data_IF_368463940702
#
_entry.id   IF_368463940702
#
_cell.length_a   1.000
_cell.length_b   1.000
_cell.length_c   1.000
_cell.angle_alpha   90.00
_cell.angle_beta   90.00
_cell.angle_gamma   90.00
#
_symmetry.space_group_name_H-M   'P 1'
#
loop_
_entity.id
_entity.type
_entity.pdbx_description
1 polymer ?
#
# COMPACT_ATOMS: atom_id res chain seq x y z
N UNK A 1 -5.36 -2.34 -5.83
CA UNK A 1 -5.79 -0.73 -6.09
C UNK A 1 -6.21 0.29 -5.50
N UNK A 2 -7.71 -0.51 -4.53
CA UNK A 2 -8.17 0.30 -4.03
C UNK A 2 -8.04 0.14 -2.17
N UNK A 3 -7.20 -0.18 -2.00
CA UNK A 3 -6.78 -0.24 -0.60
C UNK A 3 -5.68 1.05 -0.70
N UNK A 4 -4.76 1.23 -1.88
CA UNK A 4 -3.88 2.44 -1.89
C UNK A 4 -4.62 3.99 -1.83
N UNK A 5 -6.24 3.93 -2.74
CA UNK A 5 -6.81 4.87 -3.15
C UNK A 5 -7.32 5.46 -1.50
N UNK A 6 -7.82 4.03 -0.79
CA UNK A 6 -8.03 4.27 0.39
C UNK A 6 -7.32 4.96 1.88
N UNK A 7 -5.98 4.48 1.34
CA UNK A 7 -4.75 4.92 2.57
C UNK A 7 -4.62 6.20 2.14
N UNK A 8 -4.44 6.95 0.82
CA UNK A 8 -4.41 8.00 0.62
C UNK A 8 -5.24 8.99 1.11
N UNK A 9 -6.71 8.81 1.13
CA UNK A 9 -7.41 9.28 1.74
C UNK A 9 -8.00 9.43 3.41
N UNK A 10 -7.47 8.20 4.05
CA UNK A 10 -7.02 8.53 5.79
C UNK A 10 -5.78 9.02 5.85
N UNK A 11 -4.58 8.75 5.00
CA UNK A 11 -3.80 10.03 4.73
C UNK A 11 -4.08 11.85 5.06
N UNK A 12 -4.81 11.84 4.06
CA UNK A 12 -5.18 12.95 4.18
C UNK A 12 -6.47 13.68 5.08
N UNK A 13 -7.17 12.90 5.36
CA UNK A 13 -7.64 13.44 6.69
C UNK A 13 -6.96 13.36 7.95
N UNK A 14 -5.48 13.15 7.97
CA UNK A 14 -4.65 12.56 9.03
C UNK A 14 -5.13 11.55 10.33
N UNK A 15 -5.27 10.61 9.43
CA UNK A 15 -5.86 9.42 10.02
C UNK A 15 -4.48 8.64 10.25
N UNK A 16 -3.82 7.50 11.12
CA UNK A 16 -2.92 6.98 11.13
C UNK A 16 -3.32 5.22 10.84
N UNK A 17 -2.93 4.14 10.11
CA UNK A 17 -3.49 3.09 9.64
C UNK A 17 -2.76 2.32 9.35
N UNK A 18 -2.94 0.98 9.29
CA UNK A 18 -1.58 -0.33 9.05
C UNK A 18 -2.89 -1.07 8.01
N UNK A 19 -2.44 -2.05 7.41
CA UNK A 19 -2.44 -3.40 6.43
C UNK A 19 -2.81 -4.42 6.95
N UNK A 20 -3.05 -5.33 7.63
CA UNK A 20 -2.68 -6.64 8.08
C UNK A 20 -3.26 -7.72 7.15
N UNK A 21 -2.75 -8.78 7.32
CA UNK A 21 -3.03 -10.25 6.75
C UNK A 21 -3.51 -11.37 7.35
N UNK A 22 -4.04 -11.09 8.50
CA UNK A 22 -4.89 -12.01 9.38
C UNK A 22 -5.31 -13.74 8.78
N UNK A 23 -5.71 -13.15 7.09
CA UNK A 23 -6.41 -14.79 6.80
C UNK A 23 -4.62 -15.93 5.96
N UNK A 24 -5.44 -17.00 6.24
CA UNK A 24 -7.15 -17.83 7.07
C UNK A 24 -7.29 -17.75 7.72
N UNK A 25 -5.92 -17.48 8.98
CA UNK A 25 -5.80 -18.01 10.39
C UNK A 25 -7.70 -17.71 11.08
N UNK A 26 -8.12 -16.07 11.01
CA UNK A 26 -9.69 -16.01 11.35
C UNK A 26 -10.63 -16.18 10.92
N UNK A 27 -11.24 -17.36 10.90
CA UNK A 27 -12.18 -18.11 9.62
C UNK A 27 -13.83 -17.70 10.14
N UNK A 28 -13.83 -16.90 11.62
CA UNK A 28 -14.86 -16.76 11.92
C UNK A 28 -15.56 -15.37 11.50
N UNK A 29 -15.24 -14.06 10.24
CA UNK A 29 -15.49 -13.56 9.87
C UNK A 29 -16.95 -13.11 9.00
N UNK A 30 -16.71 -14.35 8.34
CA UNK A 30 -17.76 -14.41 6.91
C UNK A 30 -19.40 -15.03 8.09
N UNK A 31 -18.91 -16.00 8.65
CA UNK A 31 -19.99 -16.69 9.78
C UNK A 31 -20.38 -15.48 10.85
N UNK A 32 -19.67 -14.67 11.34
CA UNK A 32 -20.54 -13.89 12.11
C UNK A 32 -21.11 -12.53 11.57
N UNK A 33 -20.52 -12.16 10.31
CA UNK A 33 -21.13 -10.93 9.54
C UNK A 33 -21.73 -11.39 8.13
N UNK A 34 -22.08 -12.52 8.46
CA UNK A 34 -23.17 -12.49 6.83
C UNK A 34 -22.34 -12.85 5.51
N UNK A 35 -21.06 -13.02 5.49
CA UNK A 35 -20.77 -11.71 4.31
C UNK A 35 -20.75 -13.39 3.03
N UNK A 36 -21.07 -13.09 1.78
CA UNK A 36 -21.37 -13.88 0.72
C UNK A 36 -20.02 -14.52 0.53
N UNK A 37 -20.04 -16.20 0.41
CA UNK A 37 -19.28 -17.01 0.35
C UNK A 37 -18.29 -16.72 -1.15
N UNK A 38 -18.83 -15.96 -1.98
CA UNK A 38 -17.82 -15.85 -3.04
C UNK A 38 -16.96 -14.82 -2.57
N UNK A 39 -17.10 -13.96 -1.57
CA UNK A 39 -16.29 -13.08 -1.54
C UNK A 39 -14.89 -13.58 -0.40
N UNK A 40 -13.98 -13.25 -1.55
CA UNK A 40 -12.39 -13.38 -0.33
C UNK A 40 -11.96 -12.15 0.19
N UNK A 41 -11.81 -11.92 1.14
CA UNK A 41 -11.29 -11.30 2.80
C UNK A 41 -9.77 -11.38 2.06
N UNK A 42 -8.97 -10.21 1.67
CA UNK A 42 -7.78 -10.06 1.18
C UNK A 42 -6.67 -9.62 2.08
N UNK A 43 -7.27 -8.71 3.37
CA UNK A 43 -6.48 -7.68 3.75
C UNK A 43 -7.45 -6.90 4.90
N UNK A 44 -7.29 -6.35 6.36
CA UNK A 44 -8.06 -5.68 7.22
C UNK A 44 -7.20 -4.33 7.26
N UNK A 45 -8.06 -3.21 6.97
CA UNK A 45 -6.92 -1.96 7.12
C UNK A 45 -7.59 -1.36 8.02
N UNK A 46 -6.73 -1.46 9.27
CA UNK A 46 -7.31 -0.70 10.49
C UNK A 46 -6.67 0.80 10.44
N UNK A 47 -7.48 1.66 11.19
CA UNK A 47 -7.36 2.78 11.10
C UNK A 47 -7.89 3.54 12.44
N UNK A 48 -7.36 4.74 12.72
CA UNK A 48 -7.55 5.58 14.05
C UNK A 48 -7.05 6.97 13.82
N UNK A 49 -6.79 7.73 14.99
CA UNK A 49 -6.33 8.84 14.93
C UNK A 49 -4.47 8.31 15.71
N UNK A 50 -3.69 8.87 15.66
CA UNK A 50 -2.21 8.19 15.14
C UNK A 50 -1.92 8.61 16.76
N UNK A 51 -1.23 7.92 17.37
CA UNK A 51 -1.00 8.00 18.64
C UNK A 51 0.84 8.17 18.98
N UNK A 52 1.26 8.05 17.79
CA UNK A 52 2.78 8.47 17.13
C UNK A 52 3.24 8.29 15.87
N UNK A 53 4.11 8.77 15.91
CA UNK A 53 5.09 8.85 14.38
C UNK A 53 5.18 7.63 13.73
N UNK A 54 5.12 7.94 12.10
CA UNK A 54 5.22 6.92 11.90
C UNK A 54 6.94 5.97 11.48
N UNK A 55 7.50 4.99 11.23
CA UNK A 55 8.72 4.59 11.60
C UNK A 55 9.73 4.47 10.58
N UNK A 56 10.76 5.38 10.70
CA UNK A 56 11.51 5.60 9.90
C UNK A 56 11.39 4.23 8.44
N UNK A 57 11.61 4.60 7.28
CA UNK A 57 11.57 3.91 5.92
C UNK A 57 12.88 3.96 4.72
N UNK A 58 13.42 3.38 5.06
CA UNK A 58 14.69 2.91 4.09
C UNK A 58 14.22 2.59 2.91
N UNK A 59 15.49 3.08 1.71
CA UNK A 59 14.81 2.77 0.43
C UNK A 59 15.93 2.83 -0.53
N UNK A 60 16.33 1.82 -1.27
CA UNK A 60 17.36 1.43 -2.16
C UNK A 60 17.63 2.54 -2.79
N UNK A 61 18.71 2.48 -3.29
CA UNK A 61 19.40 3.40 -4.25
C UNK A 61 18.60 3.41 -5.52
N UNK A 62 18.06 4.55 -6.02
CA UNK A 62 17.37 5.15 -7.67
C UNK A 62 18.18 4.06 -8.64
N UNK A 63 19.04 4.16 -9.01
CA UNK A 63 19.93 3.23 -10.16
C UNK A 63 19.66 1.71 -10.44
N UNK A 64 19.75 1.09 -8.85
CA UNK A 64 19.23 -0.31 -8.66
C UNK A 64 17.42 -0.42 -9.14
N UNK A 65 16.69 1.05 -9.28
CA UNK A 65 14.89 0.44 -9.24
C UNK A 65 14.52 1.33 -10.62
N UNK A 66 15.78 2.06 -11.28
CA UNK A 66 14.87 3.15 -12.35
C UNK A 66 16.44 3.06 -13.10
N UNK A 67 15.64 2.52 -14.18
CA UNK A 67 16.49 2.76 -15.90
C UNK A 67 15.93 3.43 -16.86
N UNK A 68 16.92 4.62 -16.88
CA UNK A 68 16.01 5.01 -18.26
C UNK A 68 16.72 5.29 -19.86
N UNK A 69 15.99 4.73 -20.74
CA UNK A 69 17.54 4.23 -21.92
C UNK A 69 16.71 5.63 -22.61
N UNK A 70 17.37 6.71 -23.05
CA UNK A 70 17.52 7.81 -24.43
C UNK A 70 17.68 7.32 -25.55
N UNK A 71 17.31 7.62 -26.94
CA UNK A 71 18.09 7.74 -27.81
C UNK A 71 19.40 8.91 -27.71
N UNK A 72 20.73 8.60 -27.66
CA UNK A 72 21.71 9.34 -27.59
C UNK A 72 21.69 10.15 -29.32
N UNK A 73 21.12 11.65 -29.16
CA UNK A 73 21.16 12.13 -29.95
C UNK A 73 22.73 12.37 -30.40
N UNK A 74 23.26 11.96 -31.48
CA UNK A 74 24.90 11.82 -31.34
C UNK A 74 24.62 13.60 -31.65
N UNK A 75 26.14 13.99 -30.92
CA UNK A 75 26.39 15.25 -30.86
C UNK A 75 27.88 15.96 -31.28
N UNK A 76 27.74 15.64 -32.88
CA UNK A 76 28.86 15.23 -34.38
C UNK A 76 28.68 16.59 -34.34
N UNK A 77 28.40 17.82 -34.22
CA UNK A 77 28.47 19.09 -35.06
C UNK A 77 27.93 20.01 -33.77
N UNK A 78 29.57 19.95 -33.59
CA UNK A 78 30.62 21.29 -33.01
C UNK A 78 32.18 21.36 -33.50
#
# INVERSE_FOLDING_TARGET
MHHYALWALLEADRLGYNLQHYNPMYDGVPEQWKIPADWSLKAQLVFDKPTGGAPEKTFEPLHQRLSVHGKDIDNSLS
#
